data_IF_185669517982
#
_entry.id   IF_185669517982
#
_cell.length_a   1.000
_cell.length_b   1.000
_cell.length_c   1.000
_cell.angle_alpha   90.00
_cell.angle_beta   90.00
_cell.angle_gamma   90.00
#
_symmetry.space_group_name_H-M   'P 1'
#
loop_
_entity.id
_entity.type
_entity.pdbx_description
1 polymer ?
#
# COMPACT_ATOMS: atom_id res chain seq x y z
N UNK A 1 20.90 9.42 -9.09
CA UNK A 1 19.72 9.08 -7.91
C UNK A 1 19.29 7.80 -8.33
N UNK A 2 20.02 6.61 -7.88
CA UNK A 2 19.78 5.27 -7.67
C UNK A 2 17.65 4.90 -7.32
N UNK A 3 16.70 5.23 -8.21
CA UNK A 3 15.15 4.47 -8.49
C UNK A 3 15.07 3.57 -7.29
N UNK A 4 16.14 2.36 -7.33
CA UNK A 4 15.57 1.07 -6.76
C UNK A 4 16.42 1.34 -4.99
N UNK A 5 16.57 2.70 -4.50
CA UNK A 5 17.37 3.04 -3.40
C UNK A 5 15.68 3.78 -2.34
N UNK A 6 15.06 4.02 -3.32
CA UNK A 6 13.88 4.75 -2.82
C UNK A 6 12.87 3.94 -1.85
N UNK A 7 12.34 4.29 -0.88
CA UNK A 7 10.84 3.81 -0.63
C UNK A 7 9.81 4.09 -1.47
N UNK A 8 9.71 5.10 -1.91
CA UNK A 8 8.59 5.41 -2.34
C UNK A 8 8.45 4.41 -4.14
N UNK A 9 10.21 3.68 -4.38
CA UNK A 9 9.59 2.16 -4.99
C UNK A 9 9.50 1.21 -4.75
N UNK A 10 10.01 0.96 -3.52
CA UNK A 10 9.78 -0.24 -3.01
C UNK A 10 8.09 -0.87 -1.76
N UNK A 11 7.77 0.36 -1.77
CA UNK A 11 6.94 0.38 -0.68
C UNK A 11 5.15 0.15 -1.83
N UNK A 12 5.08 0.80 -2.59
CA UNK A 12 4.00 0.86 -4.00
C UNK A 12 4.42 -0.68 -4.45
N UNK A 13 5.87 -0.91 -4.36
CA UNK A 13 5.88 -2.61 -5.38
C UNK A 13 5.40 -3.64 -4.50
N UNK A 14 5.92 -3.77 -2.70
CA UNK A 14 5.28 -4.74 -2.30
C UNK A 14 3.97 -4.43 -2.31
N UNK A 15 2.88 -3.30 -2.04
CA UNK A 15 1.57 -3.18 -2.28
C UNK A 15 1.10 -3.79 -3.17
N UNK A 16 1.81 -3.41 -4.34
CA UNK A 16 1.10 -4.25 -6.02
C UNK A 16 1.20 -6.04 -5.52
N UNK A 17 2.84 -6.24 -4.72
CA UNK A 17 2.34 -7.58 -4.47
C UNK A 17 1.31 -8.20 -3.56
N UNK A 18 1.05 -7.34 -2.76
CA UNK A 18 -0.02 -7.30 -1.79
C UNK A 18 -1.57 -7.80 -2.66
N UNK A 19 -1.60 -6.76 -3.23
CA UNK A 19 -3.10 -6.70 -4.30
C UNK A 19 -3.11 -7.83 -5.03
N UNK A 20 -1.98 -8.42 -5.73
CA UNK A 20 -1.94 -9.52 -6.75
C UNK A 20 -2.11 -10.70 -5.50
N UNK A 21 -1.68 -10.61 -4.49
CA UNK A 21 -1.92 -12.49 -3.59
C UNK A 21 -3.40 -12.39 -3.33
N UNK A 22 -4.04 -11.19 -3.11
CA UNK A 22 -5.28 -10.55 -2.72
C UNK A 22 -6.55 -11.38 -4.02
N UNK A 23 -6.16 -10.63 -5.04
CA UNK A 23 -6.93 -11.17 -6.20
C UNK A 23 -6.57 -12.34 -6.75
N UNK A 24 -5.97 -13.15 -6.36
CA UNK A 24 -5.64 -14.73 -6.25
C UNK A 24 -6.44 -15.15 -5.70
N UNK A 25 -7.09 -14.80 -4.30
CA UNK A 25 -8.01 -15.41 -3.85
C UNK A 25 -7.01 -16.51 -2.68
N UNK A 26 -5.52 -16.11 -2.68
CA UNK A 26 -4.50 -16.91 -1.59
C UNK A 26 -4.93 -16.22 -0.30
N UNK A 27 -4.86 -14.96 0.06
CA UNK A 27 -5.23 -13.91 1.07
C UNK A 27 -6.94 -13.81 1.08
N UNK A 28 -7.60 -14.96 2.05
CA UNK A 28 -8.61 -15.60 2.57
C UNK A 28 -8.80 -14.60 3.86
N UNK A 29 -9.53 -13.48 3.47
CA UNK A 29 -10.54 -12.36 4.29
C UNK A 29 -9.92 -11.13 4.48
N UNK A 30 -8.76 -11.12 3.04
CA UNK A 30 -7.70 -9.38 3.19
C UNK A 30 -6.81 -9.63 4.33
N UNK A 31 -6.41 -9.96 4.95
CA UNK A 31 -5.92 -10.44 6.38
C UNK A 31 -4.41 -9.74 5.88
N UNK A 32 -3.81 -10.27 4.94
CA UNK A 32 -2.31 -10.09 4.45
C UNK A 32 -2.77 -8.18 3.91
N UNK A 33 -3.67 -7.91 3.53
CA UNK A 33 -4.02 -6.43 2.92
C UNK A 33 -4.43 -5.51 3.92
N UNK A 34 -4.65 -5.88 5.10
CA UNK A 34 -5.17 -4.91 6.35
C UNK A 34 -3.91 -5.15 7.09
N UNK A 35 -3.48 -6.17 7.31
CA UNK A 35 -1.94 -6.16 8.40
C UNK A 35 -1.16 -5.38 7.92
N UNK A 36 -0.80 -5.14 6.38
CA UNK A 36 0.28 -4.62 5.76
C UNK A 36 -0.25 -3.05 5.49
N UNK A 37 -1.52 -2.94 5.63
CA UNK A 37 -1.71 -1.18 5.30
C UNK A 37 -2.29 -0.90 6.21
N UNK A 38 -1.92 -0.39 7.68
CA UNK A 38 -2.39 -0.07 8.33
C UNK A 38 -2.88 1.75 8.50
N UNK A 39 -3.02 2.41 7.47
CA UNK A 39 -2.87 3.18 6.72
C UNK A 39 -4.93 2.96 5.96
N UNK A 40 -5.36 2.19 5.85
CA UNK A 40 -6.00 1.62 5.21
C UNK A 40 -7.05 1.02 6.57
N UNK A 41 -6.21 1.15 7.77
CA UNK A 41 -7.41 1.01 8.97
C UNK A 41 -8.54 2.25 9.22
N UNK A 42 -7.82 3.22 8.74
CA UNK A 42 -8.78 4.37 9.05
C UNK A 42 -9.57 4.32 8.23
N UNK A 43 -9.91 3.32 6.97
CA UNK A 43 -11.71 3.04 6.46
C UNK A 43 -12.08 2.48 7.53
N UNK A 44 -13.06 2.39 8.04
CA UNK A 44 -13.91 1.66 8.82
C UNK A 44 -14.52 0.34 8.51
N UNK A 45 -14.69 0.42 7.35
CA UNK A 45 -15.55 -0.87 6.34
C UNK A 45 -14.86 -1.38 5.33
N UNK A 46 -13.17 -1.66 5.30
CA UNK A 46 -12.98 -2.24 3.99
C UNK A 46 -14.00 -3.84 3.83
N UNK A 47 -14.17 -4.69 5.27
CA UNK A 47 -14.77 -5.78 4.64
C UNK A 47 -15.77 -5.70 3.95
N UNK A 48 -16.69 -4.68 3.77
CA UNK A 48 -18.32 -4.06 3.22
C UNK A 48 -17.95 -3.57 2.44
N UNK A 49 -16.95 -2.63 2.02
CA UNK A 49 -16.96 -2.17 0.69
C UNK A 49 -15.99 -3.19 -0.70
N UNK A 50 -15.31 -4.08 0.42
CA UNK A 50 -14.71 -4.71 -0.59
C UNK A 50 -15.96 -6.03 -1.23
N UNK A 51 -16.90 -5.88 -0.48
CA UNK A 51 -18.28 -7.56 -1.33
C UNK A 51 -18.95 -6.81 -1.90
N UNK A 52 -18.57 -5.31 -2.62
CA UNK A 52 -19.55 -4.68 -3.79
C UNK A 52 -18.70 -5.22 -4.74
N UNK A 53 -19.07 -5.54 -6.53
CA UNK A 53 -18.59 -5.65 -7.45
C UNK A 53 -17.67 -3.65 -7.73
N UNK A 54 -17.00 -4.24 -7.75
CA UNK A 54 -15.80 -3.01 -8.04
C UNK A 54 -15.09 -2.20 -6.66
N UNK A 55 -15.65 -2.58 -5.66
CA UNK A 55 -14.79 -2.06 -4.20
C UNK A 55 -13.68 -2.56 -3.89
N UNK A 56 -13.47 -3.66 -4.05
CA UNK A 56 -12.07 -3.87 -3.71
C UNK A 56 -10.60 -3.75 -4.63
N UNK A 57 -11.44 -3.19 -5.85
CA UNK A 57 -10.18 -2.30 -6.76
C UNK A 57 -10.22 -0.86 -6.59
N UNK A 58 -10.86 -0.22 -5.59
CA UNK A 58 -11.23 0.66 -5.05
C UNK A 58 -9.90 0.87 -3.93
N UNK A 59 -9.98 -0.03 -3.34
CA UNK A 59 -9.21 -0.51 -2.08
C UNK A 59 -7.49 -0.42 -2.29
N UNK A 60 -7.35 -1.27 -3.74
CA UNK A 60 -6.33 -1.77 -3.83
C UNK A 60 -5.27 -0.58 -4.41
N UNK A 61 -6.21 0.46 -4.80
CA UNK A 61 -5.90 1.76 -5.61
C UNK A 61 -5.65 2.41 -4.77
N UNK A 62 -6.63 2.62 -3.43
CA UNK A 62 -5.91 3.52 -2.11
C UNK A 62 -4.47 3.17 -1.54
N UNK A 63 -4.61 1.78 -1.40
CA UNK A 63 -3.30 1.00 -0.68
C UNK A 63 -2.44 0.93 -1.60
N UNK A 64 -2.22 1.16 -2.76
CA UNK A 64 -0.92 1.51 -3.54
C UNK A 64 -0.50 2.88 -4.13
N UNK A 65 -1.94 3.90 -3.69
CA UNK A 65 -1.51 5.17 -3.52
C UNK A 65 -0.54 5.73 -1.74
N UNK A 66 -1.71 5.13 -1.10
CA UNK A 66 -1.05 5.61 0.51
C UNK A 66 0.16 4.76 0.54
N UNK A 67 0.86 3.87 -0.25
CA UNK A 67 1.95 3.26 0.06
C UNK A 67 2.89 4.33 -0.81
N UNK A 68 2.77 4.70 -1.85
CA UNK A 68 3.12 5.68 -2.33
C UNK A 68 3.82 7.26 -1.59
N UNK A 69 2.27 7.80 -1.03
CA UNK A 69 2.28 8.58 -0.70
C UNK A 69 4.16 8.59 0.87
N UNK A 70 3.50 7.65 1.46
CA UNK A 70 4.36 6.89 2.20
C UNK A 70 5.73 7.00 2.45
N UNK A 71 5.98 6.55 1.29
CA UNK A 71 7.38 5.87 0.71
C UNK A 71 7.92 7.73 0.16
N UNK A 72 7.73 8.53 -0.30
CA UNK A 72 7.39 9.87 -0.68
C UNK A 72 8.13 10.40 0.56
N UNK A 73 7.30 10.38 1.58
CA UNK A 73 7.66 11.17 2.83
C UNK A 73 9.09 10.50 3.42
N UNK A 74 9.23 9.33 3.44
CA UNK A 74 10.08 8.89 3.81
C UNK A 74 11.31 9.17 3.60
N UNK A 75 11.49 9.45 2.20
CA UNK A 75 12.46 9.62 1.50
C UNK A 75 12.49 10.80 1.38
N UNK A 76 11.78 12.20 1.04
CA UNK A 76 11.76 13.44 1.95
C UNK A 76 12.34 13.77 2.79
N UNK A 77 12.46 12.88 3.98
CA UNK A 77 12.71 13.02 5.33
C UNK A 77 13.95 12.40 5.81
N UNK A 78 14.53 11.41 5.03
CA UNK A 78 16.02 10.79 4.94
C UNK A 78 16.87 11.88 4.28
N UNK A 79 16.53 12.20 3.17
CA UNK A 79 16.99 12.96 1.73
C UNK A 79 17.56 14.73 3.02
N UNK A 80 16.83 14.92 3.95
CA UNK A 80 17.16 15.82 4.84
C UNK A 80 17.69 16.00 5.37
N UNK A 81 18.17 14.46 6.28
CA UNK A 81 19.12 14.17 7.48
C UNK A 81 20.33 13.83 6.83
N UNK A 82 20.12 13.98 5.08
CA UNK A 82 21.60 13.27 4.33
C UNK A 82 22.51 14.60 4.45
N UNK A 83 23.83 14.67 4.86
CA UNK A 83 25.11 15.53 5.38
C UNK A 83 25.67 16.05 3.57
N UNK A 84 25.80 17.21 3.52
CA UNK A 84 26.39 17.75 2.70
C UNK A 84 27.23 17.03 2.04
#
# INVERSE_FOLDING_TARGET
MQLFKRFSFWLPLLSVLVCIFNAMGIDDYNILLVLTSPHLALLENIPSIGRHLNGMTIIYFINVFGWLVIGLIIDLIINQFKPA
#
